data_IF_220744196360
#
_entry.id   IF_220744196360
#
_cell.length_a   1.000
_cell.length_b   1.000
_cell.length_c   1.000
_cell.angle_alpha   90.00
_cell.angle_beta   90.00
_cell.angle_gamma   90.00
#
_symmetry.space_group_name_H-M   'P 1'
#
loop_
_entity.id
_entity.type
_entity.pdbx_description
1 polymer ?
#
# COMPACT_ATOMS: atom_id res chain seq x y z
N UNK A 1 -7.22 31.46 -57.03
CA UNK A 1 -6.34 30.35 -57.02
C UNK A 1 -5.65 30.07 -55.50
N UNK A 2 -6.01 31.21 -54.49
CA UNK A 2 -5.60 31.16 -53.35
C UNK A 2 -6.26 30.39 -52.96
N UNK A 3 -8.17 30.70 -53.01
CA UNK A 3 -8.83 29.92 -51.76
C UNK A 3 -8.31 28.10 -52.24
N UNK A 4 -8.02 27.73 -52.92
CA UNK A 4 -8.24 26.13 -53.52
C UNK A 4 -6.50 25.52 -52.39
N UNK A 5 -5.83 26.87 -51.90
CA UNK A 5 -4.58 26.44 -51.11
C UNK A 5 -4.70 26.55 -49.82
N UNK A 6 -6.05 27.67 -49.16
CA UNK A 6 -6.58 27.31 -47.70
C UNK A 6 -7.38 26.04 -47.47
N UNK A 7 -7.95 25.51 -48.36
CA UNK A 7 -8.40 24.23 -48.16
C UNK A 7 -7.54 23.47 -47.80
N UNK A 8 -6.81 22.94 -48.73
CA UNK A 8 -5.61 21.98 -48.76
C UNK A 8 -4.73 21.92 -47.68
N UNK A 9 -4.65 23.39 -47.05
CA UNK A 9 -3.80 23.54 -45.16
C UNK A 9 -5.14 23.28 -44.34
N UNK A 10 -6.20 23.19 -44.43
CA UNK A 10 -7.05 23.04 -43.51
C UNK A 10 -7.55 21.07 -43.82
N UNK A 11 -6.85 20.12 -44.16
CA UNK A 11 -6.42 18.90 -44.25
C UNK A 11 -5.77 18.81 -43.24
N UNK A 12 -5.40 18.90 -42.37
CA UNK A 12 -4.35 18.69 -41.15
C UNK A 12 -4.54 17.09 -41.51
N UNK A 13 -3.29 16.74 -42.30
CA UNK A 13 -3.30 14.99 -42.27
C UNK A 13 -2.82 14.49 -41.26
N UNK A 14 -4.23 14.10 -40.31
CA UNK A 14 -3.98 13.13 -39.14
C UNK A 14 -3.06 12.38 -39.54
N UNK A 15 -2.28 12.12 -38.59
CA UNK A 15 -1.07 10.99 -39.22
C UNK A 15 -1.41 9.42 -39.21
N UNK A 16 -1.36 8.81 -39.83
CA UNK A 16 -2.21 7.14 -39.85
C UNK A 16 -1.31 6.57 -38.30
N UNK A 17 -0.04 6.75 -38.11
CA UNK A 17 -0.07 6.82 -36.46
C UNK A 17 -1.26 7.26 -35.33
N UNK A 18 -1.83 8.52 -35.75
CA UNK A 18 -2.27 9.05 -34.64
C UNK A 18 -3.79 8.79 -34.72
N UNK A 19 -4.38 7.57 -36.10
CA UNK A 19 -5.50 7.32 -36.27
C UNK A 19 -5.55 6.01 -35.65
N UNK A 20 -4.22 4.98 -35.92
CA UNK A 20 -4.21 3.93 -35.01
C UNK A 20 -4.23 4.52 -33.31
N UNK A 21 -3.33 5.33 -32.97
CA UNK A 21 -3.46 5.42 -31.18
C UNK A 21 -5.15 6.02 -31.14
N UNK A 22 -5.83 6.63 -32.16
CA UNK A 22 -7.49 6.84 -31.56
C UNK A 22 -8.00 5.92 -31.40
N UNK A 23 -7.97 4.85 -32.46
CA UNK A 23 -8.70 3.31 -32.48
C UNK A 23 -8.17 2.64 -31.40
N UNK A 24 -7.19 2.59 -30.80
CA UNK A 24 -6.81 2.11 -29.84
C UNK A 24 -7.35 2.36 -28.47
N UNK A 25 -7.38 3.86 -28.09
CA UNK A 25 -7.67 4.57 -27.48
C UNK A 25 -9.55 4.22 -27.04
N UNK A 26 -9.94 3.75 -28.15
CA UNK A 26 -11.71 4.20 -28.47
C UNK A 26 -12.33 2.75 -28.56
N UNK A 27 -11.53 1.67 -28.81
CA UNK A 27 -11.66 0.29 -28.42
C UNK A 27 -12.47 -0.19 -26.59
N UNK A 28 -13.33 -0.52 -26.62
CA UNK A 28 -13.60 -1.55 -24.91
C UNK A 28 -12.61 -2.57 -25.11
N UNK A 29 -11.68 -2.32 -23.89
CA UNK A 29 -11.05 -3.38 -23.10
C UNK A 29 -11.08 -4.97 -23.66
N UNK A 30 -11.82 -5.27 -23.45
CA UNK A 30 -12.17 -7.25 -24.52
C UNK A 30 -12.05 -7.06 -25.84
N UNK A 31 -12.04 -5.76 -26.59
CA UNK A 31 -11.93 -6.10 -28.00
C UNK A 31 -10.66 -5.74 -28.14
N UNK A 32 -9.66 -4.73 -27.29
CA UNK A 32 -8.41 -4.42 -27.26
C UNK A 32 -7.45 -5.75 -26.61
N UNK A 33 -8.18 -6.70 -26.01
CA UNK A 33 -7.68 -7.41 -25.34
C UNK A 33 -7.30 -8.51 -26.81
N UNK A 34 -8.40 -8.90 -27.40
CA UNK A 34 -8.38 -9.77 -28.50
C UNK A 34 -7.91 -9.12 -29.63
N UNK A 35 -7.91 -7.93 -29.74
CA UNK A 35 -6.62 -7.20 -30.67
C UNK A 35 -4.96 -7.76 -30.25
N UNK A 36 -4.83 -7.79 -29.19
CA UNK A 36 -3.64 -8.02 -28.35
C UNK A 36 -3.30 -9.67 -28.94
N UNK A 37 -3.92 -10.49 -28.24
CA UNK A 37 -3.68 -11.78 -29.05
C UNK A 37 -3.82 -12.34 -30.25
N UNK A 38 -4.69 -11.62 -30.85
CA UNK A 38 -4.55 -11.64 -33.06
C UNK A 38 -2.72 -10.81 -33.24
N UNK A 39 -2.35 -9.93 -33.02
CA UNK A 39 -1.21 -9.58 -33.05
C UNK A 39 0.04 -10.42 -32.41
N UNK A 40 -0.18 -11.25 -31.30
CA UNK A 40 0.73 -12.35 -30.87
C UNK A 40 0.70 -13.34 -32.26
N UNK A 41 -0.66 -13.74 -32.42
CA UNK A 41 -0.77 -14.57 -33.03
C UNK A 41 -0.04 -14.89 -34.81
N UNK A 42 0.32 -12.99 -34.92
CA UNK A 42 0.16 -12.76 -36.25
C UNK A 42 1.84 -12.62 -36.36
N UNK A 43 2.55 -11.96 -35.39
CA UNK A 43 3.57 -11.86 -35.19
C UNK A 43 4.80 -12.57 -34.63
N UNK A 44 5.42 -13.48 -34.84
CA UNK A 44 6.21 -14.32 -34.69
C UNK A 44 7.43 -14.12 -33.90
N UNK A 45 7.49 -12.66 -33.18
CA UNK A 45 8.60 -12.08 -32.80
C UNK A 45 7.49 -11.75 -31.08
N UNK A 46 6.30 -11.41 -30.99
CA UNK A 46 6.21 -11.41 -29.34
C UNK A 46 6.04 -12.94 -29.19
N UNK A 47 6.37 -12.79 -27.93
CA UNK A 47 5.89 -13.77 -26.97
C UNK A 47 4.84 -13.08 -25.68
N UNK A 48 3.92 -14.11 -25.22
CA UNK A 48 3.00 -13.92 -24.13
C UNK A 48 4.35 -14.04 -22.84
N UNK A 49 4.26 -13.03 -22.11
CA UNK A 49 5.12 -12.77 -21.30
C UNK A 49 4.34 -13.18 -19.85
N UNK A 50 4.34 -14.69 -19.53
CA UNK A 50 3.32 -14.93 -18.04
C UNK A 50 3.83 -14.83 -17.09
N UNK A 51 5.03 -13.78 -16.88
CA UNK A 51 5.37 -13.20 -15.95
C UNK A 51 4.66 -12.33 -15.07
N UNK A 52 4.43 -12.00 -13.75
CA UNK A 52 3.48 -11.03 -13.27
C UNK A 52 3.87 -9.75 -13.36
N UNK A 53 3.01 -9.05 -13.99
CA UNK A 53 3.51 -7.45 -14.45
C UNK A 53 3.59 -6.88 -13.07
N UNK A 54 4.58 -6.24 -12.94
CA UNK A 54 4.66 -5.46 -11.80
C UNK A 54 4.03 -4.56 -12.01
N UNK A 55 2.98 -3.30 -10.99
CA UNK A 55 2.32 -1.88 -11.95
C UNK A 55 3.26 -1.04 -11.68
N UNK A 56 3.91 -0.69 -12.57
CA UNK A 56 4.88 0.72 -12.47
C UNK A 56 4.22 1.60 -12.53
N UNK A 57 3.59 2.13 -11.63
CA UNK A 57 2.43 3.48 -11.05
C UNK A 57 3.17 4.91 -11.69
N UNK A 58 2.71 5.34 -12.36
CA UNK A 58 3.25 6.68 -13.27
C UNK A 58 3.18 7.96 -12.05
N UNK A 59 3.54 7.79 -10.85
CA UNK A 59 3.48 8.48 -9.90
C UNK A 59 4.34 9.38 -9.38
N UNK A 60 5.90 9.57 -10.48
CA UNK A 60 7.11 9.68 -9.89
C UNK A 60 7.25 11.64 -10.52
N UNK A 61 6.14 12.08 -10.87
CA UNK A 61 6.31 13.45 -11.65
C UNK A 61 5.55 14.50 -10.64
N UNK A 62 6.20 15.00 -8.93
CA UNK A 62 5.53 15.55 -8.32
C UNK A 62 7.00 16.96 -7.97
N UNK A 63 6.68 17.81 -7.71
CA UNK A 63 7.41 18.89 -7.69
C UNK A 63 8.19 18.93 -6.65
N UNK A 64 9.41 19.44 -6.77
CA UNK A 64 10.24 19.97 -5.74
C UNK A 64 10.86 21.39 -5.98
N UNK A 65 10.51 22.53 -5.78
CA UNK A 65 10.36 24.02 -5.67
C UNK A 65 10.51 24.30 -4.28
N UNK A 66 11.79 25.24 -3.80
CA UNK A 66 11.80 25.86 -2.18
C UNK A 66 11.92 25.18 -0.82
N UNK A 67 13.05 25.07 0.00
CA UNK A 67 14.27 26.22 -0.22
C UNK A 67 14.94 25.69 1.69
N UNK A 68 15.97 25.89 1.74
CA UNK A 68 17.16 27.27 1.53
C UNK A 68 18.37 26.77 2.10
N UNK A 69 19.05 28.28 2.01
CA UNK A 69 20.38 27.97 2.61
C UNK A 69 20.65 27.13 4.33
N UNK A 70 22.12 26.35 3.68
CA UNK A 70 23.28 26.51 4.53
C UNK A 70 25.03 26.72 3.95
N UNK A 71 25.04 27.41 4.17
CA UNK A 71 26.68 27.91 3.68
C UNK A 71 27.69 27.49 4.62
N UNK A 72 28.84 26.06 4.20
CA UNK A 72 30.17 26.30 5.08
C UNK A 72 31.39 25.77 3.92
N UNK A 73 32.42 26.98 3.76
CA UNK A 73 33.28 27.13 2.91
C UNK A 73 34.35 25.82 3.43
N UNK A 74 34.85 25.11 2.86
CA UNK A 74 36.23 24.59 2.68
C UNK A 74 36.95 24.17 1.36
N UNK A 75 37.31 25.36 0.58
CA UNK A 75 38.20 24.90 -0.39
C UNK A 75 39.46 25.34 0.09
N UNK A 76 40.28 24.31 -0.15
CA UNK A 76 41.63 24.21 0.33
C UNK A 76 42.49 23.01 -0.05
N UNK A 77 43.78 22.58 -0.01
CA UNK A 77 44.59 22.31 -0.50
C UNK A 77 44.40 21.36 -1.83
N UNK A 78 44.79 21.29 -2.69
CA UNK A 78 45.00 20.87 -3.99
C UNK A 78 46.60 20.72 -3.33
N UNK A 79 47.37 19.83 -2.51
CA UNK A 79 48.74 19.41 -2.10
C UNK A 79 49.19 17.94 -1.10
N UNK A 80 48.56 16.80 -1.32
CA UNK A 80 48.93 15.80 -0.23
C UNK A 80 48.96 14.46 -1.37
N UNK A 81 49.86 14.43 -2.04
CA UNK A 81 50.26 12.72 -2.68
C UNK A 81 50.84 12.05 -1.58
N UNK A 82 50.53 10.97 -1.10
CA UNK A 82 51.45 10.43 0.12
C UNK A 82 51.96 9.05 -0.90
N UNK A 83 52.79 8.66 -0.54
CA UNK A 83 53.57 7.92 -1.14
C UNK A 83 53.78 6.32 -1.41
N UNK A 84 54.26 5.86 -2.34
CA UNK A 84 53.73 4.62 -3.07
C UNK A 84 53.65 3.14 -2.02
N UNK A 85 53.61 3.63 -0.75
CA UNK A 85 54.10 2.08 0.35
C UNK A 85 52.82 1.45 1.27
N UNK A 86 51.37 1.95 1.46
CA UNK A 86 50.58 1.51 2.57
C UNK A 86 49.28 1.42 1.71
N UNK A 87 48.85 0.69 0.10
CA UNK A 87 48.24 -0.02 0.31
C UNK A 87 47.37 -1.08 1.10
N UNK A 88 46.51 -0.80 2.14
CA UNK A 88 45.98 -1.57 3.14
C UNK A 88 44.99 -2.77 1.92
N UNK A 89 45.43 -3.70 1.62
CA UNK A 89 44.63 -4.96 0.72
C UNK A 89 43.54 -5.27 1.38
N UNK A 90 42.46 -4.48 0.76
CA UNK A 90 40.94 -4.45 0.59
C UNK A 90 40.92 -5.62 -0.62
N UNK A 91 41.39 -6.93 -0.43
CA UNK A 91 41.30 -8.05 -1.22
C UNK A 91 40.00 -8.24 -2.19
N UNK A 92 39.90 -8.07 -3.55
CA UNK A 92 39.23 -7.92 -4.82
C UNK A 92 38.21 -9.41 -4.47
N UNK A 93 36.86 -9.54 -4.07
CA UNK A 93 36.22 -10.36 -4.33
C UNK A 93 35.09 -10.41 -5.53
N UNK A 94 36.11 -9.90 -6.73
CA UNK A 94 35.39 -9.86 -7.64
C UNK A 94 34.95 -11.54 -8.35
N UNK A 95 33.21 -11.60 -8.11
CA UNK A 95 32.80 -12.62 -7.80
C UNK A 95 31.25 -13.30 -7.54
N UNK A 96 30.84 -12.45 -8.79
CA UNK A 96 29.70 -12.35 -9.14
C UNK A 96 28.44 -12.30 -7.95
N UNK A 97 28.44 -10.43 -7.40
CA UNK A 97 27.21 -10.35 -6.93
C UNK A 97 26.15 -10.43 -7.85
N UNK A 98 25.88 -11.92 -7.93
CA UNK A 98 24.14 -11.58 -7.83
C UNK A 98 23.78 -10.44 -7.13
N UNK A 99 23.06 -9.49 -7.47
CA UNK A 99 22.36 -8.75 -6.53
C UNK A 99 21.41 -9.72 -5.97
N UNK A 100 21.59 -10.10 -4.39
CA UNK A 100 20.44 -10.65 -4.00
C UNK A 100 19.57 -9.90 -4.07
N UNK A 101 18.78 -9.83 -4.80
CA UNK A 101 17.09 -9.26 -4.55
C UNK A 101 16.28 -10.57 -3.71
N UNK A 102 16.71 -9.83 -2.14
CA UNK A 102 15.89 -9.89 -1.14
C UNK A 102 14.71 -8.37 -1.63
N UNK A 103 14.39 -8.67 -2.88
CA UNK A 103 12.47 -7.99 -2.63
C UNK A 103 12.02 -8.48 -1.27
N UNK A 104 12.24 -7.63 -0.32
CA UNK A 104 12.08 -7.91 1.00
C UNK A 104 9.85 -7.85 1.08
N UNK A 105 10.18 -8.64 1.24
CA UNK A 105 8.41 -9.18 1.07
C UNK A 105 7.88 -8.63 2.03
N UNK A 106 7.23 -7.73 1.82
CA UNK A 106 6.75 -6.30 2.72
C UNK A 106 4.89 -7.19 2.43
N UNK A 107 5.30 -8.31 3.20
CA UNK A 107 3.72 -8.96 3.57
C UNK A 107 2.88 -7.56 3.99
N UNK A 108 1.85 -7.18 3.33
CA UNK A 108 1.35 -6.33 3.97
C UNK A 108 0.32 -6.94 5.03
N UNK A 109 0.66 -6.36 5.78
CA UNK A 109 -0.24 -6.93 7.38
C UNK A 109 -1.95 -6.46 7.04
N UNK A 110 -2.44 -7.31 7.51
CA UNK A 110 -3.95 -8.13 7.53
C UNK A 110 -4.60 -6.82 8.13
N UNK A 111 -5.44 -6.05 8.11
CA UNK A 111 -6.41 -5.25 9.20
C UNK A 111 -6.24 -5.54 10.65
N UNK A 112 -6.57 -7.05 10.41
CA UNK A 112 -6.59 -7.96 12.02
C UNK A 112 -5.42 -8.09 12.47
N UNK A 113 -3.78 -8.42 11.68
CA UNK A 113 -3.02 -8.49 12.16
C UNK A 113 -2.13 -6.91 12.86
N UNK A 114 -2.81 -5.83 12.22
CA UNK A 114 -2.61 -4.50 12.95
C UNK A 114 -3.22 -4.65 14.39
N UNK A 115 -4.41 -4.65 14.25
CA UNK A 115 -5.38 -4.55 15.37
C UNK A 115 -4.79 -5.54 16.41
N UNK A 116 -4.48 -6.86 16.20
CA UNK A 116 -3.62 -7.48 17.33
C UNK A 116 -2.40 -7.23 17.50
N UNK A 117 -1.93 -6.59 16.73
CA UNK A 117 -0.57 -5.67 17.27
C UNK A 117 -0.96 -4.51 18.22
N UNK A 118 -1.60 -3.79 17.56
CA UNK A 118 -2.29 -3.07 18.82
C UNK A 118 -2.73 -3.21 20.47
N UNK A 119 -3.52 -4.68 20.44
CA UNK A 119 -3.76 -5.28 21.28
C UNK A 119 -2.29 -5.68 22.13
N UNK A 120 -1.58 -6.34 21.45
CA UNK A 120 -0.42 -6.51 22.31
C UNK A 120 0.73 -5.51 22.77
N UNK A 121 0.20 -4.86 22.55
CA UNK A 121 1.30 -3.30 22.84
C UNK A 121 0.26 -2.64 23.83
N UNK A 122 -0.86 -3.25 24.58
CA UNK A 122 -1.66 -2.46 25.79
C UNK A 122 -0.94 -3.62 26.68
N UNK A 123 -1.01 -2.78 27.93
CA UNK A 123 -0.66 -3.42 29.20
C UNK A 123 -2.21 -4.29 29.55
N UNK A 124 -2.49 -4.98 29.57
CA UNK A 124 -3.42 -6.04 29.39
C UNK A 124 -3.54 -7.44 30.41
N UNK A 125 -4.55 -7.85 31.22
CA UNK A 125 -4.17 -9.01 31.82
C UNK A 125 -4.62 -10.34 31.13
N UNK A 126 -3.95 -11.45 30.96
CA UNK A 126 -4.24 -12.72 30.51
C UNK A 126 -5.63 -13.26 29.83
N UNK A 127 -6.71 -12.65 30.99
CA UNK A 127 -8.01 -12.37 30.28
C UNK A 127 -8.45 -11.54 29.65
N UNK A 128 -8.15 -10.31 30.04
CA UNK A 128 -8.74 -9.70 28.82
C UNK A 128 -7.50 -9.57 27.22
N UNK A 129 -6.73 -10.26 27.15
CA UNK A 129 -6.09 -10.41 26.17
C UNK A 129 -6.67 -11.31 24.94
N UNK A 130 -7.18 -12.41 25.62
CA UNK A 130 -8.29 -13.45 24.97
C UNK A 130 -9.75 -12.91 24.94
N UNK A 131 -10.52 -11.95 25.82
CA UNK A 131 -11.28 -11.59 25.23
C UNK A 131 -11.07 -10.69 23.98
N UNK A 132 -9.61 -9.81 24.28
CA UNK A 132 -9.87 -8.98 23.00
C UNK A 132 -9.25 -9.95 21.41
N UNK A 133 -8.47 -10.76 21.71
CA UNK A 133 -8.82 -11.99 20.58
C UNK A 133 -10.19 -11.96 19.86
N UNK A 134 -10.92 -12.23 20.48
CA UNK A 134 -12.01 -13.36 20.10
C UNK A 134 -13.30 -11.55 19.99
N UNK A 135 -12.92 -11.10 20.40
CA UNK A 135 -13.73 -9.54 19.71
C UNK A 135 -13.28 -8.53 18.57
N UNK A 136 -12.05 -9.48 18.28
CA UNK A 136 -10.93 -9.15 17.28
C UNK A 136 -11.20 -9.53 15.65
N UNK A 137 -11.64 -11.09 16.31
CA UNK A 137 -12.24 -12.20 15.84
C UNK A 137 -13.20 -12.21 14.82
N UNK A 138 -14.58 -11.31 15.86
CA UNK A 138 -15.96 -11.05 15.43
C UNK A 138 -15.89 -9.53 15.00
N UNK A 139 -14.94 -8.86 14.35
CA UNK A 139 -15.25 -7.73 13.52
C UNK A 139 -15.23 -8.18 12.35
N UNK A 140 -16.10 -7.08 11.40
CA UNK A 140 -16.14 -7.34 9.78
C UNK A 140 -15.33 -6.16 9.29
N UNK A 141 -15.25 -7.10 7.87
CA UNK A 141 -13.99 -6.35 7.12
C UNK A 141 -14.42 -4.97 6.95
N UNK A 142 -15.89 -4.24 7.05
CA UNK A 142 -16.05 -2.94 7.47
C UNK A 142 -15.86 -2.40 8.61
N UNK A 143 -15.25 -2.95 9.91
CA UNK A 143 -14.65 -2.28 10.88
C UNK A 143 -15.57 -2.43 12.00
N UNK A 144 -16.98 -3.12 11.71
CA UNK A 144 -17.84 -3.08 13.10
C UNK A 144 -18.22 -4.08 13.77
N UNK A 145 -18.43 -4.11 14.95
CA UNK A 145 -19.01 -5.64 15.73
C UNK A 145 -19.86 -6.52 15.38
N UNK A 146 -19.82 -7.74 14.32
CA UNK A 146 -21.11 -7.97 13.97
C UNK A 146 -21.83 -9.02 14.70
N UNK A 147 -21.37 -9.29 16.33
CA UNK A 147 -22.47 -10.09 17.17
C UNK A 147 -22.48 -9.49 18.39
N UNK A 148 -23.68 -9.46 19.24
CA UNK A 148 -24.01 -9.07 20.38
C UNK A 148 -22.98 -9.90 20.97
N UNK A 149 -22.58 -8.59 22.13
CA UNK A 149 -21.72 -8.99 23.70
C UNK A 149 -22.36 -9.87 24.38
N UNK A 150 -23.68 -10.18 24.51
CA UNK A 150 -24.69 -11.61 24.98
C UNK A 150 -23.81 -13.07 24.35
N UNK A 151 -23.78 -12.75 23.30
CA UNK A 151 -23.63 -14.19 22.13
C UNK A 151 -21.69 -14.25 22.61
N UNK A 152 -21.23 -13.22 22.98
CA UNK A 152 -19.38 -13.62 22.81
C UNK A 152 -19.15 -13.79 24.61
N UNK A 153 -19.97 -13.79 25.66
CA UNK A 153 -20.49 -14.15 26.93
C UNK A 153 -20.66 -15.66 27.00
N UNK A 154 -21.68 -15.94 26.04
CA UNK A 154 -21.85 -17.33 25.66
C UNK A 154 -20.61 -18.06 25.59
N UNK A 155 -20.27 -17.92 23.59
CA UNK A 155 -18.71 -18.28 23.47
C UNK A 155 -17.51 -18.54 24.29
N UNK A 156 -17.33 -17.82 25.24
CA UNK A 156 -16.58 -17.89 26.66
C UNK A 156 -16.68 -18.48 27.61
N UNK A 157 -18.53 -19.26 27.89
CA UNK A 157 -18.83 -20.12 28.73
C UNK A 157 -18.51 -21.55 28.16
N UNK A 158 -19.53 -21.50 26.64
CA UNK A 158 -19.00 -23.34 26.29
C UNK A 158 -17.69 -23.36 25.65
N UNK A 159 -16.68 -22.25 25.11
CA UNK A 159 -15.57 -22.52 24.27
C UNK A 159 -14.42 -22.58 25.28
N UNK A 160 -14.31 -22.13 26.18
CA UNK A 160 -12.87 -21.86 27.38
C UNK A 160 -13.51 -22.36 28.73
N UNK A 161 -14.67 -22.57 29.19
CA UNK A 161 -15.49 -22.56 30.38
C UNK A 161 -14.82 -21.37 31.60
N UNK A 162 -14.52 -20.74 30.97
CA UNK A 162 -14.70 -19.04 31.74
C UNK A 162 -15.88 -18.72 31.99
N UNK A 163 -16.42 -18.05 32.73
CA UNK A 163 -17.04 -16.87 33.43
C UNK A 163 -16.58 -15.58 33.02
N UNK A 164 -17.39 -14.98 32.56
CA UNK A 164 -16.44 -13.56 32.10
C UNK A 164 -17.80 -12.60 31.91
N UNK A 165 -17.80 -11.48 32.67
CA UNK A 165 -18.79 -10.50 33.02
C UNK A 165 -18.89 -10.05 32.19
N UNK A 166 -20.40 -9.36 31.25
CA UNK A 166 -20.53 -8.44 30.27
C UNK A 166 -19.73 -7.26 30.55
N UNK A 167 -19.49 -6.42 31.52
CA UNK A 167 -18.47 -5.54 31.92
C UNK A 167 -17.15 -5.91 31.56
N UNK A 168 -16.57 -6.95 32.21
CA UNK A 168 -15.72 -7.14 31.38
C UNK A 168 -14.92 -6.99 29.66
N UNK A 169 -15.93 -7.55 29.15
CA UNK A 169 -15.91 -7.36 27.71
C UNK A 169 -16.17 -5.96 27.42
N UNK A 170 -17.43 -5.35 27.80
CA UNK A 170 -17.14 -3.86 27.46
C UNK A 170 -16.00 -2.87 27.99
N UNK A 171 -15.48 -3.48 29.24
CA UNK A 171 -14.35 -2.22 29.20
C UNK A 171 -13.08 -2.79 28.29
N UNK A 172 -13.13 -4.26 27.83
CA UNK A 172 -12.06 -4.49 26.99
C UNK A 172 -12.18 -3.85 25.37
N UNK A 173 -13.72 -4.21 25.07
CA UNK A 173 -14.62 -3.71 23.55
C UNK A 173 -13.96 -1.93 23.74
N UNK A 174 -14.05 -1.07 25.23
CA UNK A 174 -13.56 0.14 25.14
C UNK A 174 -12.63 0.47 24.87
N UNK A 175 -11.19 -0.16 25.15
CA UNK A 175 -10.26 -0.07 24.64
C UNK A 175 -9.64 -0.14 23.23
N UNK A 176 -10.33 -1.25 22.63
CA UNK A 176 -10.24 -1.69 21.21
C UNK A 176 -10.61 -0.60 20.29
N UNK A 177 -12.09 0.12 20.95
CA UNK A 177 -12.37 1.29 20.45
C UNK A 177 -11.82 2.77 20.34
N UNK A 178 -10.74 2.73 20.99
CA UNK A 178 -9.89 3.78 21.18
C UNK A 178 -8.37 3.34 19.94
N UNK A 179 -8.24 2.40 19.29
CA UNK A 179 -7.17 2.36 18.67
C UNK A 179 -7.38 2.53 17.05
N UNK A 180 -5.98 2.41 16.49
CA UNK A 180 -6.41 3.06 14.89
C UNK A 180 -6.90 1.79 14.03
N UNK A 181 -7.77 2.49 13.09
CA UNK A 181 -8.99 3.28 12.92
C UNK A 181 -9.75 3.43 14.54
N UNK A 182 -9.90 4.57 14.38
CA UNK A 182 -10.97 5.19 15.77
C UNK A 182 -12.36 4.59 15.65
N UNK A 183 -12.66 4.09 16.31
CA UNK A 183 -14.42 3.59 15.89
C UNK A 183 -14.73 2.22 16.04
N UNK A 184 -13.47 1.61 15.67
CA UNK A 184 -13.29 -0.06 15.19
C UNK A 184 -13.81 -0.74 16.10
N UNK A 185 -14.97 -1.72 16.15
CA UNK A 185 -15.46 -1.96 16.81
C UNK A 185 -16.70 -1.41 17.48
N UNK A 186 -17.27 -0.64 16.63
CA UNK A 186 -18.56 -0.09 17.02
C UNK A 186 -19.85 -1.20 16.74
N UNK A 187 -20.63 -1.24 17.29
CA UNK A 187 -22.08 -1.87 16.75
C UNK A 187 -22.67 -1.01 15.79
N UNK A 188 -22.47 -0.10 16.03
CA UNK A 188 -23.39 1.00 14.49
C UNK A 188 -22.73 1.99 14.20
N UNK A 189 -23.04 2.85 13.32
CA UNK A 189 -22.63 4.38 12.68
C UNK A 189 -22.28 5.34 13.85
N UNK A 190 -23.93 5.23 14.50
CA UNK A 190 -24.15 6.49 15.65
C UNK A 190 -22.80 6.22 16.56
N UNK A 191 -22.39 5.07 17.49
CA UNK A 191 -21.64 4.97 18.27
C UNK A 191 -20.50 5.28 18.15
N UNK A 192 -19.92 4.54 16.29
CA UNK A 192 -18.78 5.08 15.68
C UNK A 192 -18.21 6.40 15.43
N UNK A 193 -19.45 7.23 15.21
CA UNK A 193 -19.20 8.70 15.40
C UNK A 193 -18.91 9.33 16.47
N UNK A 194 -20.04 9.26 17.28
CA UNK A 194 -19.70 9.46 19.23
C UNK A 194 -18.03 9.13 19.73
N UNK A 195 -17.79 7.85 19.41
CA UNK A 195 -16.32 7.79 19.92
C UNK A 195 -14.94 8.64 19.17
N UNK A 196 -15.66 8.73 17.95
CA UNK A 196 -14.46 9.86 17.35
C UNK A 196 -14.84 11.44 17.36
N UNK A 197 -16.01 11.85 18.05
CA UNK A 197 -16.56 12.82 18.32
C UNK A 197 -15.41 13.11 19.45
N UNK A 198 -15.33 12.07 20.63
CA UNK A 198 -15.28 12.40 22.34
C UNK A 198 -13.72 12.42 21.96
N UNK A 199 -13.16 11.96 20.99
CA UNK A 199 -11.62 12.07 20.68
C UNK A 199 -11.04 13.55 20.59
N UNK A 200 -11.90 13.76 19.72
CA UNK A 200 -11.62 15.04 18.85
C UNK A 200 -11.58 16.15 19.41
N UNK A 201 -13.07 16.42 20.83
CA UNK A 201 -13.03 17.27 21.85
C UNK A 201 -11.80 17.51 23.05
N UNK A 202 -10.95 16.39 22.77
CA UNK A 202 -9.74 16.19 23.74
C UNK A 202 -8.50 16.89 23.17
#
# INVERSE_FOLDING_TARGET
MISNRILQRLQQKLSPQQIQLMKLLQLPTIALEQRIKNEIEQNPTLEEDDSPVEDESIDNIEDNQEGDDEENDVFGDEDMFPNDDDIVSYKNNDGSEKTDKNQLFVSETSFHEDLISQLQLKPLSELEMIIGLEIIGNIDESGYLSRSIESIVDDFLFRHNIEVEVKEIEDVLSIIQTFDPIGVGARDLQECLLIQLNKKEK
#
